data_IF_113981361622
#
_entry.id   IF_113981361622
#
_cell.length_a   1.000
_cell.length_b   1.000
_cell.length_c   1.000
_cell.angle_alpha   90.00
_cell.angle_beta   90.00
_cell.angle_gamma   90.00
#
_symmetry.space_group_name_H-M   'P 1'
#
loop_
_entity.id
_entity.type
_entity.pdbx_description
1 polymer ?
#
# COMPACT_ATOMS: atom_id res chain seq x y z
N UNK A 1 -18.89 6.21 -4.34
CA UNK A 1 -17.78 6.44 -4.59
C UNK A 1 -17.73 5.41 -5.82
N UNK A 2 -17.55 5.91 -7.44
CA UNK A 2 -17.77 5.02 -8.15
C UNK A 2 -16.36 4.03 -8.31
N UNK A 3 -16.88 3.09 -8.92
CA UNK A 3 -15.86 2.36 -8.74
C UNK A 3 -14.75 1.76 -9.96
N UNK A 4 -14.76 2.76 -10.70
CA UNK A 4 -13.21 3.15 -11.65
C UNK A 4 -12.52 3.96 -10.62
N UNK A 5 -12.68 4.91 -9.49
CA UNK A 5 -12.16 5.60 -8.59
C UNK A 5 -11.66 4.48 -7.60
N UNK A 6 -12.14 3.82 -6.86
CA UNK A 6 -11.70 2.79 -5.80
C UNK A 6 -10.47 1.92 -6.72
N UNK A 7 -10.66 1.23 -7.87
CA UNK A 7 -9.54 0.57 -8.84
C UNK A 7 -8.51 1.50 -8.95
N UNK A 8 -8.81 2.71 -9.46
CA UNK A 8 -7.36 4.28 -9.78
C UNK A 8 -7.46 3.92 -8.47
N UNK A 9 -7.73 4.32 -7.15
CA UNK A 9 -6.73 4.33 -5.62
C UNK A 9 -6.19 3.43 -5.65
N UNK A 10 -6.72 1.99 -6.11
CA UNK A 10 -6.03 0.92 -5.38
C UNK A 10 -4.38 0.81 -6.43
N UNK A 11 -4.69 0.82 -7.73
CA UNK A 11 -3.86 0.76 -8.67
C UNK A 11 -2.61 1.93 -8.30
N UNK A 12 -2.82 2.77 -8.34
CA UNK A 12 -1.72 4.03 -7.44
C UNK A 12 -1.43 3.95 -6.47
N UNK A 13 -1.53 3.42 -5.11
CA UNK A 13 -0.89 2.70 -4.50
C UNK A 13 -0.13 1.62 -4.46
N UNK A 14 -0.43 0.34 -5.57
CA UNK A 14 0.00 -0.72 -5.86
C UNK A 14 1.48 -0.26 -6.60
N UNK A 15 1.29 0.50 -7.17
CA UNK A 15 2.40 1.32 -8.52
C UNK A 15 3.57 1.92 -7.41
N UNK A 16 2.84 2.73 -6.79
CA UNK A 16 4.08 3.64 -5.61
C UNK A 16 4.33 2.50 -4.83
N UNK A 17 4.06 1.52 -4.42
CA UNK A 17 4.57 0.48 -3.71
C UNK A 17 5.95 -0.25 -4.71
N UNK A 18 5.22 -0.72 -5.36
CA UNK A 18 6.21 -1.58 -6.18
C UNK A 18 7.55 -0.64 -6.75
N UNK A 19 7.25 0.59 -7.36
CA UNK A 19 8.48 1.77 -7.61
C UNK A 19 9.12 1.41 -6.32
N UNK A 20 8.30 1.78 -5.12
CA UNK A 20 9.59 2.01 -4.24
C UNK A 20 10.63 0.92 -4.01
N UNK A 21 9.36 -0.62 -3.30
CA UNK A 21 10.19 -1.70 -3.77
C UNK A 21 11.14 -1.97 -3.93
N UNK A 22 11.31 -1.96 -5.87
CA UNK A 22 12.32 -1.99 -6.67
C UNK A 22 13.87 -1.08 -6.57
N UNK A 23 13.53 0.24 -6.09
CA UNK A 23 13.70 1.04 -5.85
C UNK A 23 15.39 0.86 -4.38
N UNK A 24 14.34 0.40 -3.61
CA UNK A 24 14.98 -0.18 -2.27
C UNK A 24 16.13 -1.58 -2.75
N UNK A 25 15.40 -2.62 -3.94
CA UNK A 25 16.31 -3.35 -4.49
C UNK A 25 17.63 -2.76 -5.24
N UNK A 26 16.94 -1.96 -5.96
CA UNK A 26 18.65 -1.39 -7.15
C UNK A 26 19.24 -0.59 -6.56
N UNK A 27 18.96 0.14 -5.30
CA UNK A 27 19.84 1.05 -4.75
C UNK A 27 21.38 0.42 -4.66
N UNK A 28 22.10 0.86 -5.02
CA UNK A 28 23.81 1.02 -4.50
C UNK A 28 24.09 1.57 -3.02
N UNK A 29 24.00 0.92 -1.88
CA UNK A 29 24.41 2.05 -0.65
C UNK A 29 25.78 1.62 -0.79
N UNK A 30 26.60 2.85 -0.90
CA UNK A 30 27.79 3.44 -1.11
C UNK A 30 28.89 3.16 -0.13
N UNK A 31 28.10 3.00 1.02
CA UNK A 31 28.86 3.58 2.46
C UNK A 31 29.11 2.21 3.48
N UNK A 32 28.72 1.03 3.17
CA UNK A 32 28.72 0.32 4.48
C UNK A 32 28.83 -1.51 3.53
N UNK A 33 29.72 -2.18 4.19
CA UNK A 33 30.14 -4.02 4.26
C UNK A 33 28.65 -4.56 4.00
N UNK A 34 28.55 -5.29 3.23
CA UNK A 34 27.26 -6.24 2.45
C UNK A 34 26.35 -7.08 2.92
N UNK A 35 26.71 -6.92 4.56
CA UNK A 35 26.17 -7.78 5.34
C UNK A 35 25.49 -6.68 6.16
N UNK A 36 25.60 -5.23 6.37
CA UNK A 36 25.12 -4.18 6.89
C UNK A 36 23.93 -3.38 5.27
N UNK A 37 24.46 -3.37 4.69
CA UNK A 37 23.84 -3.28 3.41
C UNK A 37 22.26 -3.86 3.39
N UNK A 38 22.38 -5.25 3.53
CA UNK A 38 21.34 -6.48 3.16
C UNK A 38 20.38 -5.83 4.69
N UNK A 39 21.04 -5.89 6.05
CA UNK A 39 19.76 -5.57 6.88
C UNK A 39 19.06 -4.45 7.09
N UNK A 40 20.34 -3.14 6.44
CA UNK A 40 19.34 -2.06 6.06
C UNK A 40 18.41 -2.05 5.05
N UNK A 41 18.17 -2.82 3.65
CA UNK A 41 17.16 -3.28 3.21
C UNK A 41 16.16 -4.19 3.95
N UNK A 42 16.73 -5.12 4.69
CA UNK A 42 15.55 -5.50 5.39
C UNK A 42 14.40 -5.11 5.93
N UNK A 43 15.02 -3.92 6.64
CA UNK A 43 14.27 -3.19 7.52
C UNK A 43 13.40 -1.60 7.13
N UNK A 44 14.18 -1.48 5.61
CA UNK A 44 13.35 -0.30 5.07
C UNK A 44 12.10 -1.43 4.39
N UNK A 45 12.63 -2.34 3.40
CA UNK A 45 11.68 -3.04 3.20
C UNK A 45 10.17 -4.09 4.79
N UNK A 46 10.41 -3.67 5.60
CA UNK A 46 9.95 -3.89 6.39
C UNK A 46 9.36 -3.07 6.91
N UNK A 47 9.74 -1.38 7.01
CA UNK A 47 8.86 -0.21 6.64
C UNK A 47 7.88 -0.50 5.82
N UNK A 48 8.53 -0.59 4.94
CA UNK A 48 7.82 -0.74 3.68
C UNK A 48 6.39 -1.35 3.73
N UNK A 49 6.20 -2.72 4.13
CA UNK A 49 5.16 -3.61 4.13
C UNK A 49 4.37 -2.69 5.14
N UNK A 50 4.97 -2.83 6.53
CA UNK A 50 4.03 -2.06 7.61
C UNK A 50 3.31 -0.57 7.28
N UNK A 51 3.81 -0.07 6.21
CA UNK A 51 2.81 0.55 5.74
C UNK A 51 1.87 0.53 4.59
N UNK A 52 2.62 -0.52 3.86
CA UNK A 52 1.09 -1.37 2.77
C UNK A 52 -0.33 -1.95 3.72
N UNK A 53 0.66 -2.90 5.12
CA UNK A 53 -0.04 -2.89 6.00
C UNK A 53 -1.57 -2.14 6.40
N UNK A 54 -0.98 -0.90 6.78
CA UNK A 54 -1.77 0.19 7.18
C UNK A 54 -2.66 0.92 6.23
N UNK A 55 -2.22 0.75 5.20
CA UNK A 55 -3.04 0.98 3.67
C UNK A 55 -4.16 0.54 3.64
N UNK A 56 -3.51 -0.96 3.39
CA UNK A 56 -4.27 -2.12 2.69
C UNK A 56 -5.80 -1.99 4.07
N UNK A 57 -5.59 -2.16 5.38
CA UNK A 57 -6.28 -2.13 5.97
C UNK A 57 -7.41 -1.19 5.90
N UNK A 58 -6.90 0.62 5.91
CA UNK A 58 -7.57 1.85 5.48
C UNK A 58 -8.92 1.61 4.61
N UNK A 59 -7.82 0.74 3.15
CA UNK A 59 -8.91 0.41 2.17
C UNK A 59 -10.11 -0.41 2.04
N UNK A 60 -9.48 -2.12 3.27
CA UNK A 60 -10.58 -2.45 3.75
C UNK A 60 -11.99 -1.84 4.12
N UNK A 61 -11.90 -0.95 5.59
CA UNK A 61 -12.55 -0.64 6.26
C UNK A 61 -13.28 0.56 5.23
N UNK A 62 -12.78 1.65 4.34
CA UNK A 62 -13.53 2.19 3.62
C UNK A 62 -14.32 1.66 2.28
N UNK A 63 -13.75 0.14 2.03
CA UNK A 63 -14.64 -0.14 0.84
C UNK A 63 -15.94 -1.11 1.85
N UNK A 64 -16.01 -1.27 3.07
CA UNK A 64 -17.10 -1.59 4.08
C UNK A 64 -17.96 -1.07 4.76
N UNK A 65 -17.23 0.59 4.83
CA UNK A 65 -18.23 1.67 4.99
C UNK A 65 -18.59 2.25 3.29
N UNK A 66 -18.18 2.40 2.98
CA UNK A 66 -19.18 2.51 1.12
C UNK A 66 -20.32 2.01 1.04
N UNK A 67 -19.72 0.28 1.45
CA UNK A 67 -20.72 -0.79 1.15
C UNK A 67 -21.94 -0.90 1.75
N UNK A 68 -21.97 -0.47 2.93
CA UNK A 68 -22.82 -0.35 4.43
C UNK A 68 -23.65 0.85 3.80
N UNK A 69 -23.24 2.07 3.39
CA UNK A 69 -24.15 2.78 3.29
C UNK A 69 -25.05 2.72 2.04
N UNK A 70 -24.26 2.60 0.86
CA UNK A 70 -25.18 1.99 -0.21
C UNK A 70 -26.40 1.32 0.32
N UNK A 71 -25.69 -0.46 1.30
CA UNK A 71 -26.90 -0.69 1.36
C UNK A 71 -28.75 -0.02 1.83
N UNK A 72 -28.14 0.50 3.28
CA UNK A 72 -28.71 1.21 3.81
C UNK A 72 -29.77 2.39 2.60
N UNK A 73 -28.78 2.82 1.83
CA UNK A 73 -30.21 4.03 0.66
C UNK A 73 -31.00 3.11 -0.09
N UNK A 74 -30.89 1.72 0.00
CA UNK A 74 -31.64 1.02 -0.87
C UNK A 74 -32.77 0.52 0.02
N UNK A 75 -33.25 0.83 1.18
CA UNK A 75 -33.76 0.22 2.17
C UNK A 75 -35.37 1.25 2.77
N UNK A 76 -34.61 2.60 1.82
CA UNK A 76 -36.00 3.11 2.35
C UNK A 76 -36.42 4.04 0.81
N UNK A 77 -35.94 3.42 -0.07
CA UNK A 77 -37.03 3.06 -1.43
C UNK A 77 -37.99 2.25 -1.14
#
# INVERSE_FOLDING_TARGET
MNFKLWWTLNAFWAIVFVTVFIYIMVRKMTITGPVQVYQMRMVALAIEGYFLGIIGVAQVLLYHYIKSKSKHDKKND
#
